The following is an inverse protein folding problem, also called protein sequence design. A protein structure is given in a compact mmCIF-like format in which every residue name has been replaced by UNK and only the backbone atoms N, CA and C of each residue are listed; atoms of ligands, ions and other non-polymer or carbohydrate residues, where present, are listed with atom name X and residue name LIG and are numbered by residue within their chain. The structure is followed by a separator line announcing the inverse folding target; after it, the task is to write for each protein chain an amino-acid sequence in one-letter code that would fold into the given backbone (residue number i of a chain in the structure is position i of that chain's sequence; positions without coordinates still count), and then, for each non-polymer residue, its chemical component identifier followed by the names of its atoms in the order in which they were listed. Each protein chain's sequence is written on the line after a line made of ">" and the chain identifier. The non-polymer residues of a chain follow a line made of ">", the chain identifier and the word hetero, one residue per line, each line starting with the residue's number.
data_IF_351021780495
#
_entry.id   IF_351021780495
#
_cell.length_a   1.000
_cell.length_b   1.000
_cell.length_c   1.000
_cell.angle_alpha   90.00
_cell.angle_beta   90.00
_cell.angle_gamma   90.00
#
_symmetry.space_group_name_H-M   'P 1'
#
loop_
_entity.id
_entity.type
_entity.pdbx_description
1 polymer ?
#
# COMPACT_ATOMS: atom_id res chain seq x y z
N UNK A 1 -1.32 -20.86 -2.09
CA UNK A 1 -1.93 -21.16 -0.84
C UNK A 1 -1.50 -19.65 -0.06
N UNK A 2 -2.07 -18.99 0.34
CA UNK A 2 -1.79 -17.40 1.22
C UNK A 2 -1.29 -17.85 3.02
N UNK A 3 0.01 -17.86 3.34
CA UNK A 3 0.43 -17.56 4.92
C UNK A 3 0.61 -16.18 4.90
N UNK A 4 0.69 -15.69 3.93
CA UNK A 4 1.50 -13.96 4.30
C UNK A 4 0.64 -12.95 4.54
N UNK A 5 -0.86 -13.25 5.42
CA UNK A 5 -1.69 -12.43 6.35
C UNK A 5 -2.14 -12.80 7.40
N UNK A 6 -1.00 -13.57 7.77
CA UNK A 6 -0.80 -13.48 10.02
C UNK A 6 0.20 -13.13 10.31
N UNK A 7 0.08 -12.25 10.57
CA UNK A 7 1.00 -11.89 12.24
C UNK A 7 0.53 -12.50 13.11
N UNK A 8 1.30 -13.39 14.08
CA UNK A 8 0.79 -14.10 14.85
C UNK A 8 1.00 -13.51 16.37
N UNK A 9 1.72 -12.36 16.27
CA UNK A 9 2.32 -11.66 17.51
C UNK A 9 2.22 -10.05 16.75
N UNK A 10 2.19 -8.98 17.97
CA UNK A 10 2.18 -7.80 17.79
C UNK A 10 3.62 -7.09 17.14
N UNK A 11 4.70 -7.48 17.25
CA UNK A 11 6.24 -7.60 16.98
C UNK A 11 6.32 -7.37 15.76
N UNK A 12 5.88 -8.78 15.18
CA UNK A 12 5.83 -9.33 13.81
C UNK A 12 4.82 -7.99 13.29
N UNK A 13 3.38 -7.62 13.47
CA UNK A 13 3.21 -6.86 12.81
C UNK A 13 4.10 -5.41 12.85
N UNK A 14 4.46 -5.09 13.68
CA UNK A 14 5.34 -4.03 13.44
C UNK A 14 6.50 -3.90 12.53
N UNK A 15 7.14 -4.64 12.38
CA UNK A 15 8.07 -5.57 11.78
C UNK A 15 7.70 -5.37 10.00
N UNK A 16 6.58 -6.07 9.69
CA UNK A 16 5.89 -6.02 8.54
C UNK A 16 5.40 -4.83 8.01
N UNK A 17 5.09 -3.88 8.90
CA UNK A 17 4.24 -2.78 8.84
C UNK A 17 5.48 -1.28 8.29
N UNK A 18 6.03 -1.86 9.22
CA UNK A 18 7.72 -0.86 9.07
C UNK A 18 7.96 -1.19 7.67
N UNK A 19 8.45 -2.46 7.07
CA UNK A 19 8.92 -2.72 5.56
C UNK A 19 8.04 -1.71 4.62
N UNK A 20 6.79 -2.27 4.74
CA UNK A 20 5.26 -1.63 3.86
C UNK A 20 5.80 -0.35 3.80
N UNK A 21 5.60 0.57 4.96
CA UNK A 21 6.02 1.74 5.46
C UNK A 21 6.94 2.01 4.62
N UNK A 22 7.97 1.82 4.53
CA UNK A 22 9.66 2.07 3.46
C UNK A 22 9.00 2.00 2.07
N UNK A 23 8.62 1.05 1.74
CA UNK A 23 8.06 0.87 0.24
C UNK A 23 6.87 1.74 -0.06
N UNK A 24 5.78 2.10 0.38
CA UNK A 24 5.29 3.21 0.40
C UNK A 24 5.94 4.32 0.53
N UNK A 25 6.85 5.07 1.27
CA UNK A 25 7.39 5.84 1.45
C UNK A 25 8.41 6.15 0.04
N UNK A 26 8.77 5.33 -0.40
CA UNK A 26 9.98 5.51 -1.54
C UNK A 26 8.36 5.62 -2.96
N UNK A 27 7.95 4.83 -2.90
CA UNK A 27 6.91 5.21 -4.64
C UNK A 27 6.19 6.28 -3.92
N UNK A 28 5.47 6.92 -3.27
CA UNK A 28 4.95 8.07 -2.61
C UNK A 28 5.96 9.32 -3.36
N UNK A 29 7.40 9.28 -3.06
CA UNK A 29 8.43 10.31 -3.58
C UNK A 29 8.14 10.35 -5.33
N UNK A 30 7.47 9.01 -6.04
CA UNK A 30 7.41 9.46 -7.61
C UNK A 30 6.71 10.06 -8.00
N UNK A 31 6.80 11.55 -8.86
CA UNK A 31 5.91 12.09 -9.16
C UNK A 31 5.65 12.11 -10.38
N UNK A 32 4.92 11.28 -11.06
CA UNK A 32 4.36 11.22 -12.58
C UNK A 32 2.83 12.04 -12.66
N UNK A 33 2.76 12.50 -14.14
CA UNK A 33 1.94 13.44 -13.96
C UNK A 33 0.71 12.55 -14.49
N UNK A 34 -0.40 12.15 -13.64
CA UNK A 34 -1.20 11.58 -14.04
C UNK A 34 -1.64 10.64 -12.95
N UNK A 35 -2.81 9.65 -12.78
CA UNK A 35 -3.27 8.76 -11.70
C UNK A 35 -2.72 7.46 -11.66
N UNK A 36 -1.50 7.37 -12.57
CA UNK A 36 -0.89 5.90 -12.46
C UNK A 36 0.54 5.93 -12.30
N UNK A 37 1.48 4.91 -11.69
CA UNK A 37 2.91 5.14 -11.66
C UNK A 37 3.43 5.99 -12.77
N UNK A 38 2.89 5.39 -14.02
CA UNK A 38 3.74 5.97 -14.74
C UNK A 38 3.39 6.96 -16.19
N UNK A 39 1.82 7.82 -14.90
CA UNK A 39 1.03 8.79 -15.92
C UNK A 39 0.05 8.24 -16.00
N UNK A 40 -0.46 8.61 -17.00
CA UNK A 40 -2.01 8.34 -17.62
C UNK A 40 -2.36 7.25 -17.99
N UNK A 41 -1.44 6.58 -18.61
CA UNK A 41 -1.90 4.66 -18.57
C UNK A 41 -1.40 3.94 -17.12
N UNK A 42 -2.14 3.17 -17.16
CA UNK A 42 -1.87 1.55 -16.56
C UNK A 42 -0.75 1.08 -16.91
N UNK A 43 0.28 0.72 -15.94
CA UNK A 43 1.77 0.00 -16.45
C UNK A 43 1.56 -1.20 -15.21
N UNK A 44 2.69 -2.14 -15.58
CA UNK A 44 2.38 -3.33 -14.80
C UNK A 44 3.42 -2.98 -13.33
N UNK A 45 3.34 -1.68 -13.06
CA UNK A 45 3.88 -1.39 -11.66
C UNK A 45 2.42 -0.94 -10.90
N UNK A 46 1.73 -0.42 -11.84
CA UNK A 46 0.07 -0.72 -11.27
C UNK A 46 -0.47 -1.56 -10.52
N UNK A 47 -0.44 -2.89 -11.62
CA UNK A 47 -0.72 -3.85 -11.19
C UNK A 47 -0.14 -4.76 -10.10
N UNK A 48 1.47 -4.65 -9.83
CA UNK A 48 1.72 -5.16 -9.23
C UNK A 48 1.66 -4.60 -7.55
N UNK A 49 0.98 -3.53 -7.45
CA UNK A 49 0.60 -2.53 -6.28
C UNK A 49 -0.58 -2.93 -6.16
N UNK A 50 -1.82 -3.22 -6.99
CA UNK A 50 -3.26 -3.36 -6.62
C UNK A 50 -3.15 -4.57 -5.13
N UNK A 51 -2.60 -5.47 -5.01
CA UNK A 51 -2.95 -6.58 -3.71
C UNK A 51 -2.65 -5.88 -2.54
N UNK A 52 -1.38 -4.96 -2.75
CA UNK A 52 -0.74 -4.38 -1.22
C UNK A 52 -1.89 -3.04 -0.98
N UNK A 53 -2.17 -2.32 -1.87
CA UNK A 53 -2.94 -1.36 -1.68
C UNK A 53 -4.22 -2.17 -1.37
N UNK A 54 -4.83 -2.69 -1.57
CA UNK A 54 -6.33 -3.59 -1.23
C UNK A 54 -6.29 -3.88 -0.14
N UNK A 55 -5.00 -4.74 0.41
CA UNK A 55 -4.61 -4.98 1.54
C UNK A 55 -4.85 -4.07 2.71
N UNK A 56 -4.06 -2.87 1.97
CA UNK A 56 -4.33 -1.19 2.98
C UNK A 56 -5.63 -1.63 3.34
N UNK A 57 -6.57 -1.09 2.30
CA UNK A 57 -7.87 -1.18 2.49
C UNK A 57 -8.80 -1.72 3.77
N UNK A 58 -7.99 -3.05 3.07
CA UNK A 58 -9.09 -4.30 4.33
C UNK A 58 -8.54 -3.96 5.97
N UNK A 59 -7.30 -3.61 6.27
CA UNK A 59 -6.61 -3.70 7.34
C UNK A 59 -7.43 -1.99 7.88
N UNK A 60 -7.44 -1.04 7.00
CA UNK A 60 -8.50 -0.36 7.24
C UNK A 60 -9.56 -0.14 8.19
N UNK A 61 -10.30 -1.13 6.72
CA UNK A 61 -11.49 -1.78 7.28
C UNK A 61 -11.93 -2.31 8.60
N UNK A 62 -11.31 -3.50 9.35
CA UNK A 62 -10.94 -3.81 10.15
C UNK A 62 -10.73 -3.68 11.41
N UNK A 63 -9.37 -2.47 11.32
CA UNK A 63 -8.48 -2.30 12.42
C UNK A 63 -8.48 -0.41 12.53
N UNK A 64 -9.53 0.25 11.94
CA UNK A 64 -9.17 1.53 11.85
C UNK A 64 -8.26 1.85 11.01
N UNK A 65 -7.30 1.23 11.27
CA UNK A 65 -5.90 1.93 11.27
C UNK A 65 -5.53 1.83 9.76
N UNK A 66 -5.32 3.12 9.73
CA UNK A 66 -5.05 4.12 7.92
C UNK A 66 -3.52 3.92 8.07
N UNK A 67 -2.77 2.77 7.28
CA UNK A 67 -1.69 2.29 6.66
C UNK A 67 -0.97 3.80 5.69
N UNK A 68 -2.02 4.06 4.98
CA UNK A 68 -1.82 5.20 3.94
C UNK A 68 -2.17 6.54 4.52
N UNK A 69 -2.40 6.51 5.33
CA UNK A 69 -2.72 8.53 5.64
C UNK A 69 -1.86 9.52 5.60
N UNK A 70 -0.22 8.93 5.68
CA UNK A 70 0.45 9.54 5.21
C UNK A 70 0.62 10.50 4.01
N UNK A 71 0.27 9.49 3.07
CA UNK A 71 0.57 9.62 1.33
C UNK A 71 -1.08 9.25 0.89
N UNK A 72 -1.98 10.99 1.06
CA UNK A 72 -2.94 11.25 0.02
C UNK A 72 -3.32 10.83 -1.70
N UNK A 73 -2.02 10.67 -2.23
CA UNK A 73 -1.91 10.25 -3.04
C UNK A 73 -1.98 8.62 -3.55
N UNK A 74 -1.44 7.88 -2.95
CA UNK A 74 -1.53 6.48 -2.67
C UNK A 74 -3.01 6.21 -2.38
N UNK A 75 -3.53 6.75 -1.47
CA UNK A 75 -5.17 6.92 -1.38
C UNK A 75 -6.10 7.40 -2.41
N UNK A 76 -5.72 7.77 -3.34
CA UNK A 76 -6.07 8.49 -4.37
C UNK A 76 -6.29 7.51 -5.41
N UNK A 77 -5.20 6.39 -5.45
CA UNK A 77 -4.90 5.23 -6.20
C UNK A 77 -5.22 4.09 -5.90
N UNK A 78 -6.44 3.98 -4.69
CA UNK A 78 -6.58 2.91 -4.35
C UNK A 78 -8.01 3.05 -5.45
N UNK A 79 -8.80 3.75 -5.77
CA UNK A 79 -10.03 3.94 -6.22
C UNK A 79 -10.11 3.35 -7.63
#
# INVERSE_FOLDING_TARGET
>A
QCSSMRSADSKTYIERSAKMHKALATISQHKAPGAYFNGHQLSLVDMAWLPVLHRAAIIKQHTQLDLLAPWPSLQAWQQ
#
